data_IF_203325439265
#
_entry.id   IF_203325439265
#
_cell.length_a   1.000
_cell.length_b   1.000
_cell.length_c   1.000
_cell.angle_alpha   90.00
_cell.angle_beta   90.00
_cell.angle_gamma   90.00
#
_symmetry.space_group_name_H-M   'P 1'
#
loop_
_entity.id
_entity.type
_entity.pdbx_description
1 polymer ?
#
# COMPACT_ATOMS: atom_id res chain seq x y z
N UNK A 1 8.04 -46.45 -50.51
CA UNK A 1 7.84 -46.14 -49.33
C UNK A 1 9.85 -45.72 -48.78
N UNK A 2 9.63 -43.83 -48.50
CA UNK A 2 10.43 -43.36 -48.22
C UNK A 2 10.73 -43.27 -46.91
N UNK A 3 11.52 -43.72 -45.99
CA UNK A 3 11.78 -43.30 -44.50
C UNK A 3 13.37 -42.32 -44.37
N UNK A 4 12.99 -41.18 -44.28
CA UNK A 4 13.40 -40.34 -43.82
C UNK A 4 14.23 -40.03 -42.52
N UNK A 5 15.47 -40.76 -42.06
CA UNK A 5 16.29 -40.30 -40.67
C UNK A 5 16.62 -39.29 -40.42
N UNK A 6 16.48 -38.05 -39.31
CA UNK A 6 17.00 -37.29 -39.18
C UNK A 6 18.30 -37.35 -38.52
N UNK A 7 18.89 -36.65 -38.54
CA UNK A 7 20.12 -36.95 -37.63
C UNK A 7 19.52 -36.09 -36.48
N UNK A 8 19.76 -35.81 -35.56
CA UNK A 8 20.06 -35.70 -34.33
C UNK A 8 21.29 -34.81 -33.92
N UNK A 9 21.30 -33.81 -34.68
CA UNK A 9 22.55 -32.85 -34.89
C UNK A 9 22.56 -31.92 -33.64
N UNK A 10 24.09 -31.86 -33.30
CA UNK A 10 24.61 -31.48 -31.60
C UNK A 10 23.81 -29.87 -31.42
N UNK A 11 22.93 -29.29 -32.22
CA UNK A 11 22.51 -28.20 -32.60
C UNK A 11 21.13 -28.27 -31.42
N UNK A 12 20.24 -29.16 -31.86
CA UNK A 12 19.60 -29.15 -30.57
C UNK A 12 19.99 -29.48 -29.15
N UNK A 13 21.20 -29.62 -28.75
CA UNK A 13 21.60 -29.94 -27.62
C UNK A 13 22.11 -28.30 -26.93
N UNK A 14 22.74 -27.52 -28.46
CA UNK A 14 23.40 -26.53 -27.80
C UNK A 14 22.44 -25.30 -28.07
N UNK A 15 20.86 -25.58 -28.51
CA UNK A 15 19.96 -24.56 -28.22
C UNK A 15 19.20 -24.89 -26.90
N UNK A 16 19.29 -26.05 -26.47
CA UNK A 16 18.50 -26.49 -25.18
C UNK A 16 19.80 -26.31 -23.93
N UNK A 17 21.10 -26.35 -24.40
CA UNK A 17 21.84 -25.48 -23.42
C UNK A 17 21.61 -23.90 -22.89
N UNK A 18 21.87 -23.18 -24.06
CA UNK A 18 20.88 -21.80 -24.23
C UNK A 18 19.84 -21.55 -24.23
N UNK A 19 18.75 -22.33 -23.78
CA UNK A 19 17.55 -21.94 -23.54
C UNK A 19 17.73 -22.16 -21.59
N UNK A 20 18.95 -23.32 -21.72
CA UNK A 20 19.21 -23.66 -20.30
C UNK A 20 19.96 -22.36 -19.75
N UNK A 21 20.88 -22.36 -20.68
CA UNK A 21 21.53 -20.59 -19.78
C UNK A 21 20.55 -18.90 -19.59
N UNK A 22 19.73 -19.10 -20.77
CA UNK A 22 18.49 -18.41 -20.57
C UNK A 22 17.52 -18.12 -19.47
N UNK A 23 17.69 -19.60 -19.56
CA UNK A 23 16.32 -19.76 -17.73
C UNK A 23 17.42 -20.15 -16.46
N UNK A 24 18.76 -19.84 -16.33
CA UNK A 24 19.52 -20.72 -15.71
C UNK A 24 20.82 -19.22 -15.52
N UNK A 25 21.12 -18.63 -16.18
CA UNK A 25 21.83 -17.63 -16.10
C UNK A 25 21.45 -15.86 -16.08
N UNK A 26 20.42 -15.75 -15.82
CA UNK A 26 19.78 -14.68 -15.72
C UNK A 26 18.57 -14.24 -14.99
N UNK A 27 18.47 -15.32 -13.89
CA UNK A 27 17.34 -14.88 -12.57
C UNK A 27 18.24 -13.77 -11.50
N UNK A 28 18.41 -12.53 -11.81
CA UNK A 28 18.95 -11.70 -11.07
C UNK A 28 18.16 -11.85 -9.85
N UNK A 29 18.29 -11.96 -8.75
CA UNK A 29 18.04 -12.24 -7.46
C UNK A 29 16.63 -11.43 -7.44
N UNK A 30 15.50 -11.56 -8.15
CA UNK A 30 14.04 -10.70 -8.02
C UNK A 30 13.39 -11.87 -7.46
N UNK A 31 13.18 -11.21 -5.57
CA UNK A 31 11.77 -11.88 -4.75
C UNK A 31 12.59 -11.83 -3.63
N UNK A 32 14.15 -11.87 -3.30
CA UNK A 32 13.77 -11.67 -1.51
C UNK A 32 13.88 -10.70 -0.86
N UNK A 33 12.79 -10.11 -0.41
CA UNK A 33 12.95 -9.11 0.73
C UNK A 33 13.84 -8.97 1.46
N UNK A 34 14.89 -8.59 1.93
CA UNK A 34 15.43 -8.06 3.13
C UNK A 34 14.89 -8.66 4.40
N UNK A 35 15.05 -9.26 5.40
CA UNK A 35 14.58 -9.17 6.20
C UNK A 35 15.44 -8.90 7.85
N UNK A 36 14.24 -8.03 8.52
CA UNK A 36 15.06 -7.07 9.70
C UNK A 36 14.30 -7.49 11.06
N UNK A 37 14.83 -7.27 11.95
CA UNK A 37 14.30 -7.15 13.57
C UNK A 37 14.13 -5.25 13.52
N UNK A 38 12.99 -5.30 13.88
CA UNK A 38 12.13 -3.87 14.12
C UNK A 38 12.30 -3.81 15.87
N UNK A 39 13.19 -3.16 16.07
CA UNK A 39 13.21 -2.61 17.84
C UNK A 39 12.63 -1.44 18.45
N UNK A 40 11.39 -1.63 18.45
CA UNK A 40 10.16 -0.74 19.05
C UNK A 40 10.75 -0.03 19.54
N UNK A 41 10.39 1.83 19.33
CA UNK A 41 10.68 2.73 20.62
C UNK A 41 9.56 2.93 21.71
N UNK A 42 10.77 3.58 22.77
CA UNK A 42 9.94 3.45 24.09
C UNK A 42 8.26 3.80 24.15
N UNK A 43 8.34 4.58 23.38
CA UNK A 43 6.40 5.17 23.15
C UNK A 43 5.53 5.00 22.20
N UNK A 44 6.18 3.90 21.89
CA UNK A 44 5.61 3.17 20.50
C UNK A 44 3.82 3.24 20.42
N UNK A 45 3.40 3.28 21.49
CA UNK A 45 2.08 2.85 21.71
C UNK A 45 1.48 4.12 21.70
N UNK A 46 2.30 5.34 22.69
CA UNK A 46 2.04 6.36 22.91
C UNK A 46 1.96 7.57 21.65
N UNK A 47 1.58 7.04 20.89
CA UNK A 47 1.73 8.30 19.69
C UNK A 47 -0.26 8.28 19.17
N UNK A 48 0.02 9.35 18.17
CA UNK A 48 -1.35 10.36 17.99
C UNK A 48 -1.66 9.57 16.97
N UNK A 49 -2.97 8.75 17.34
CA UNK A 49 -3.75 7.52 16.23
C UNK A 49 -4.63 8.27 15.44
N UNK A 50 -5.26 7.62 13.98
CA UNK A 50 -5.98 7.76 13.41
C UNK A 50 -6.73 6.60 13.01
N UNK A 51 -8.25 6.23 13.38
CA UNK A 51 -8.71 4.93 12.98
C UNK A 51 -9.84 5.16 12.16
N UNK A 52 -10.01 4.65 11.43
CA UNK A 52 -10.09 3.91 10.43
C UNK A 52 -11.13 2.65 10.36
N UNK A 53 -12.42 2.78 10.18
CA UNK A 53 -13.39 1.25 9.79
C UNK A 53 -13.11 1.06 8.21
N UNK A 54 -12.29 0.27 7.91
CA UNK A 54 -12.44 -0.48 6.19
C UNK A 54 -13.54 -1.87 6.60
N UNK A 55 -13.93 -1.21 5.11
CA UNK A 55 -14.97 -2.69 4.78
C UNK A 55 -14.15 -3.39 3.51
N UNK A 56 -14.70 -4.54 3.62
CA UNK A 56 -14.08 -5.68 2.57
C UNK A 56 -14.85 -6.80 1.92
N UNK A 57 -14.67 -6.95 0.87
CA UNK A 57 -15.41 -8.07 0.03
C UNK A 57 -14.27 -8.90 -0.19
N UNK A 58 -14.35 -10.31 0.81
CA UNK A 58 -13.89 -11.49 0.94
C UNK A 58 -13.29 -11.81 -0.79
N UNK A 59 -14.01 -11.62 -1.82
CA UNK A 59 -13.68 -11.85 -3.02
C UNK A 59 -12.42 -10.70 -3.72
N UNK A 60 -12.44 -9.73 -2.94
CA UNK A 60 -10.99 -9.07 -3.34
C UNK A 60 -10.36 -8.43 -2.40
N UNK A 61 -9.11 -8.11 -2.81
CA UNK A 61 -8.28 -7.15 -2.34
C UNK A 61 -8.64 -6.04 -1.93
N UNK A 62 -8.20 -5.29 -1.01
CA UNK A 62 -8.60 -3.48 -0.18
C UNK A 62 -7.21 -3.05 -0.75
N UNK A 63 -7.07 -1.92 -1.38
CA UNK A 63 -6.19 -1.06 -1.66
C UNK A 63 -5.81 0.17 -0.06
N UNK A 64 -5.40 0.22 0.82
CA UNK A 64 -4.83 0.95 1.69
C UNK A 64 -3.83 1.70 1.01
N UNK A 65 -4.00 3.06 1.93
CA UNK A 65 -2.82 3.87 1.59
C UNK A 65 -2.95 5.44 2.13
N UNK A 66 -1.78 5.81 2.27
CA UNK A 66 -1.11 7.00 2.99
C UNK A 66 -1.60 8.42 1.99
N UNK A 67 -2.40 9.17 2.34
CA UNK A 67 -2.96 10.35 1.70
C UNK A 67 -1.53 11.12 1.45
N UNK A 68 -0.97 11.53 2.44
CA UNK A 68 -0.09 12.45 2.31
C UNK A 68 1.25 12.18 1.70
N UNK A 69 1.71 10.66 1.61
CA UNK A 69 2.71 10.31 0.91
C UNK A 69 2.18 10.09 -0.60
N UNK A 70 1.09 9.43 -0.79
CA UNK A 70 0.66 9.18 -2.36
C UNK A 70 0.68 10.28 -3.20
N UNK A 71 1.06 11.16 -3.13
CA UNK A 71 1.13 12.57 -4.17
C UNK A 71 2.61 13.13 -4.21
N UNK A 72 3.73 13.26 -3.91
CA UNK A 72 4.69 13.57 -3.17
C UNK A 72 5.94 12.90 -3.47
N UNK A 73 6.89 13.16 -4.67
CA UNK A 73 8.35 12.74 -4.68
C UNK A 73 8.87 13.72 -5.03
N UNK A 74 9.89 14.34 -3.86
CA UNK A 74 10.82 15.72 -3.84
C UNK A 74 11.68 14.77 -4.12
N UNK A 75 12.87 15.31 -4.66
CA UNK A 75 14.50 15.67 -5.35
C UNK A 75 15.31 16.25 -4.45
N UNK A 76 16.54 15.74 -4.52
CA UNK A 76 17.52 16.94 -4.16
C UNK A 76 17.74 16.66 -2.40
N UNK A 77 17.93 17.65 -1.77
CA UNK A 77 18.14 18.20 -0.28
C UNK A 77 16.99 18.32 0.39
N UNK A 78 15.79 18.03 -0.60
CA UNK A 78 14.74 18.23 0.35
C UNK A 78 14.19 17.17 1.18
N UNK A 79 14.61 17.61 2.65
CA UNK A 79 14.55 16.24 3.41
C UNK A 79 12.77 16.03 3.86
N UNK A 80 11.64 16.47 3.45
CA UNK A 80 10.32 16.75 4.07
C UNK A 80 9.51 15.28 3.99
N UNK A 81 10.33 14.24 2.96
CA UNK A 81 10.01 13.08 2.50
C UNK A 81 10.68 11.51 3.26
N UNK A 82 11.32 11.90 4.14
CA UNK A 82 12.74 11.24 4.14
C UNK A 82 11.61 10.39 5.43
N UNK A 83 10.83 9.67 5.23
CA UNK A 83 10.22 8.91 6.01
C UNK A 83 10.11 7.46 6.75
N UNK A 84 9.85 7.12 7.08
CA UNK A 84 9.46 5.86 8.03
C UNK A 84 8.02 5.58 7.71
N UNK A 85 8.13 4.30 7.49
CA UNK A 85 6.70 3.45 6.76
C UNK A 85 6.84 2.35 7.33
N UNK A 86 6.07 1.58 8.24
CA UNK A 86 5.79 0.86 8.86
C UNK A 86 4.49 0.13 8.65
N UNK A 87 4.34 -0.86 7.77
CA UNK A 87 2.96 -2.00 7.45
C UNK A 87 2.60 -2.94 8.20
N UNK A 88 2.00 -3.54 9.35
CA UNK A 88 1.70 -4.44 9.53
C UNK A 88 0.32 -5.35 10.18
N UNK A 89 0.14 -6.57 10.13
CA UNK A 89 -1.30 -7.04 10.36
C UNK A 89 -1.28 -7.92 11.69
N UNK A 90 -2.11 -6.91 12.67
CA UNK A 90 -2.70 -7.65 13.73
C UNK A 90 -3.65 -8.50 13.40
N UNK A 91 -3.70 -9.81 13.10
CA UNK A 91 -4.42 -10.78 12.71
C UNK A 91 -4.05 -12.14 11.34
N UNK A 92 -4.78 -12.01 10.90
CA UNK A 92 -4.30 -13.48 9.99
C UNK A 92 -4.60 -12.91 8.17
N UNK A 93 -4.91 -11.63 8.36
CA UNK A 93 -4.92 -11.14 6.72
C UNK A 93 -3.59 -11.19 6.37
N UNK A 94 -3.20 -10.89 5.17
CA UNK A 94 -1.92 -10.53 4.48
C UNK A 94 -1.98 -9.61 3.77
N UNK A 95 -0.44 -8.70 3.54
CA UNK A 95 -0.10 -7.59 2.92
C UNK A 95 0.65 -7.70 1.93
N UNK A 96 0.90 -6.64 0.68
CA UNK A 96 1.44 -6.78 -0.03
C UNK A 96 1.85 -5.21 -0.72
N UNK A 97 2.81 -5.06 -1.40
CA UNK A 97 2.75 -3.52 -1.82
C UNK A 97 2.16 -3.58 -3.47
N UNK A 98 0.93 -2.32 -3.32
CA UNK A 98 0.01 -2.19 -4.18
C UNK A 98 0.66 -1.16 -5.11
N UNK A 99 0.67 -1.40 -7.01
CA UNK A 99 1.86 -0.59 -7.27
C UNK A 99 0.34 0.46 -8.11
N UNK A 100 1.01 1.84 -7.74
CA UNK A 100 0.19 2.56 -8.35
C UNK A 100 0.65 3.81 -9.15
N UNK A 101 0.05 4.45 -9.64
CA UNK A 101 0.49 5.63 -11.38
C UNK A 101 0.44 6.76 -10.48
N UNK A 102 0.98 7.59 -10.37
CA UNK A 102 0.41 8.71 -9.88
C UNK A 102 1.08 10.16 -11.01
N UNK A 103 0.15 10.68 -11.58
CA UNK A 103 0.30 11.83 -12.39
C UNK A 103 0.71 13.13 -11.95
N UNK A 104 1.70 13.89 -12.81
CA UNK A 104 1.61 15.53 -11.72
C UNK A 104 0.27 16.10 -11.94
N UNK A 105 -0.30 15.77 -12.50
CA UNK A 105 -1.62 16.71 -12.31
C UNK A 105 -3.00 16.17 -11.09
N UNK A 106 -2.88 14.53 -11.00
CA UNK A 106 -3.09 14.14 -9.32
C UNK A 106 -2.69 14.72 -8.66
N UNK A 107 -1.29 14.71 -8.15
CA UNK A 107 -0.35 15.27 -7.14
C UNK A 107 -1.09 16.50 -6.96
N UNK A 108 -0.82 17.49 -8.21
CA UNK A 108 -0.94 19.02 -8.06
C UNK A 108 -2.87 19.05 -7.28
N UNK A 109 -3.40 18.73 -8.13
CA UNK A 109 -5.15 18.73 -7.36
C UNK A 109 -5.43 18.47 -6.19
N UNK A 110 -4.22 17.55 -5.26
CA UNK A 110 -4.42 17.23 -3.83
C UNK A 110 -3.12 18.14 -3.05
N UNK A 111 -3.14 19.10 -3.96
CA UNK A 111 -1.96 19.95 -2.88
C UNK A 111 0.01 19.25 -2.99
N UNK A 112 -0.15 17.92 -3.95
CA UNK A 112 1.31 17.41 -3.92
C UNK A 112 2.27 18.21 -5.13
N UNK A 113 3.59 17.11 -5.05
CA UNK A 113 4.37 17.77 -6.26
C UNK A 113 4.81 16.40 -6.70
N UNK A 114 5.23 15.99 -7.65
CA UNK A 114 6.60 15.37 -8.42
C UNK A 114 7.15 15.99 -8.83
N UNK A 115 8.53 15.45 -8.31
CA UNK A 115 9.66 16.18 -8.68
C UNK A 115 10.98 15.12 -9.23
N UNK A 116 10.23 13.93 -8.92
CA UNK A 116 11.13 12.77 -9.44
C UNK A 116 9.73 11.91 -10.22
N UNK A 117 10.20 11.88 -11.78
CA UNK A 117 9.57 10.96 -13.10
C UNK A 117 9.87 10.03 -13.26
N UNK A 118 9.07 8.73 -13.22
CA UNK A 118 9.95 7.38 -14.25
C UNK A 118 9.38 7.09 -15.23
N UNK A 119 8.46 7.60 -16.21
CA UNK A 119 7.66 6.82 -16.86
C UNK A 119 7.54 7.83 -18.28
N UNK A 120 8.15 9.43 -18.52
CA UNK A 120 8.42 9.89 -19.60
C UNK A 120 7.18 10.83 -19.43
N UNK A 121 6.03 10.76 -19.19
CA UNK A 121 4.37 11.09 -19.14
C UNK A 121 4.02 11.80 -17.85
N UNK A 122 5.12 12.32 -17.40
CA UNK A 122 4.90 13.01 -16.25
C UNK A 122 4.09 12.51 -15.09
N UNK A 123 4.49 10.99 -14.70
CA UNK A 123 4.08 10.40 -13.75
C UNK A 123 5.14 9.47 -13.03
N UNK A 124 4.60 9.17 -11.98
CA UNK A 124 5.48 8.19 -11.01
C UNK A 124 4.63 6.79 -10.82
N UNK A 125 5.83 5.83 -11.45
CA UNK A 125 4.80 4.57 -11.01
C UNK A 125 5.90 3.65 -9.74
N UNK A 126 5.02 3.68 -8.81
CA UNK A 126 5.49 2.68 -7.41
C UNK A 126 6.09 1.95 -7.91
N UNK A 127 7.53 1.36 -6.92
CA UNK A 127 7.94 -0.17 -7.01
C UNK A 127 8.21 -0.72 -5.31
N UNK A 128 8.33 -2.02 -5.32
CA UNK A 128 8.25 -2.55 -4.09
C UNK A 128 9.73 -2.35 -3.62
N UNK A 129 9.69 -1.58 -2.53
CA UNK A 129 11.36 -1.15 -2.12
C UNK A 129 11.42 -1.41 -0.70
N UNK A 130 10.35 -2.29 -0.17
CA UNK A 130 9.97 -2.60 1.37
C UNK A 130 11.17 -3.72 1.48
N UNK A 131 11.97 -3.80 3.07
CA UNK A 131 12.03 -4.74 3.88
C UNK A 131 10.61 -5.20 4.44
N UNK A 132 11.44 -6.85 4.90
CA UNK A 132 10.02 -7.31 5.49
C UNK A 132 10.83 -7.64 7.36
N UNK A 133 9.62 -7.14 8.24
CA UNK A 133 10.07 -7.21 9.38
C UNK A 133 9.77 -8.57 10.64
N UNK A 134 10.62 -9.10 10.43
CA UNK A 134 10.30 -10.26 11.03
C UNK A 134 8.89 -10.34 12.52
N UNK A 135 9.01 -9.85 13.06
CA UNK A 135 8.32 -9.55 14.74
C UNK A 135 6.75 -9.45 13.73
N UNK A 136 6.35 -9.34 12.88
CA UNK A 136 5.03 -8.81 12.34
C UNK A 136 4.97 -9.11 11.14
N UNK A 137 5.88 -9.94 10.17
CA UNK A 137 5.97 -10.24 8.82
C UNK A 137 5.36 -9.13 8.31
N UNK A 138 5.37 -7.75 8.85
CA UNK A 138 5.42 -6.51 8.26
C UNK A 138 6.01 -5.70 7.42
N UNK A 139 5.31 -4.87 6.06
CA UNK A 139 6.39 -4.12 5.27
C UNK A 139 7.09 -3.14 5.74
N UNK A 140 8.24 -2.59 5.75
CA UNK A 140 8.74 -1.57 6.11
C UNK A 140 9.79 -1.07 5.19
N UNK A 141 9.43 0.18 4.75
CA UNK A 141 10.62 1.39 4.43
C UNK A 141 11.04 2.52 5.09
N UNK A 142 12.16 3.03 5.06
CA UNK A 142 12.54 4.05 5.63
C UNK A 142 13.71 4.51 4.94
N UNK A 143 13.63 5.64 5.10
CA UNK A 143 15.13 6.43 4.07
C UNK A 143 16.10 6.19 4.63
N UNK A 144 15.96 6.00 5.91
CA UNK A 144 17.30 5.50 6.78
C UNK A 144 18.39 3.81 6.09
N UNK A 145 17.07 3.32 6.05
CA UNK A 145 17.52 1.92 5.53
C UNK A 145 17.80 1.93 3.86
N UNK A 146 17.56 2.56 3.31
CA UNK A 146 18.01 2.76 2.27
C UNK A 146 19.33 3.68 2.46
N UNK A 147 19.76 4.83 3.25
CA UNK A 147 21.09 4.97 3.33
C UNK A 147 21.89 4.11 3.90
N UNK A 148 21.39 3.05 4.99
CA UNK A 148 22.38 2.26 5.08
C UNK A 148 22.51 0.92 4.25
N UNK A 149 21.57 1.00 3.14
CA UNK A 149 21.89 -0.06 1.75
C UNK A 149 20.93 -1.35 2.57
N UNK A 150 20.30 -0.99 2.90
CA UNK A 150 19.52 -2.28 3.68
C UNK A 150 18.24 -2.64 2.41
N UNK A 151 17.75 -1.77 1.79
CA UNK A 151 16.93 -1.95 0.94
C UNK A 151 17.55 -1.10 -0.49
N UNK A 152 16.92 -1.59 -1.40
CA UNK A 152 17.55 -1.04 -2.69
C UNK A 152 17.27 0.67 -3.64
N UNK A 153 16.71 1.21 -2.91
CA UNK A 153 16.33 2.82 -3.31
C UNK A 153 15.17 2.80 -2.69
N UNK A 154 13.95 3.98 -3.69
CA UNK A 154 12.55 3.86 -3.13
C UNK A 154 12.51 5.51 -2.60
N UNK A 155 11.25 5.71 -2.59
CA UNK A 155 10.84 6.97 -1.73
C UNK A 155 9.52 7.10 -1.12
N UNK A 156 9.12 8.19 -0.38
CA UNK A 156 7.82 7.78 0.45
C UNK A 156 7.27 7.60 -0.16
N UNK A 157 6.98 8.01 -1.23
CA UNK A 157 5.47 7.24 -2.46
C UNK A 157 5.63 5.70 -2.42
N UNK A 158 6.90 5.01 -2.63
CA UNK A 158 6.95 3.66 -2.73
C UNK A 158 6.47 2.94 -1.56
N UNK A 159 5.98 3.01 -0.66
CA UNK A 159 5.93 2.51 0.81
C UNK A 159 4.35 3.15 0.88
N UNK A 160 3.53 4.45 0.40
CA UNK A 160 2.66 4.78 0.79
C UNK A 160 1.26 4.39 0.84
N UNK A 161 1.48 3.32 -0.12
CA UNK A 161 0.61 1.77 -0.97
C UNK A 161 0.50 0.86 -0.54
N UNK A 162 -0.56 -0.26 -0.13
CA UNK A 162 -0.67 -1.34 -0.03
C UNK A 162 -1.97 -2.10 -0.29
N UNK A 163 -1.81 -3.74 -0.33
CA UNK A 163 -3.33 -3.77 -0.49
C UNK A 163 -3.13 -5.11 0.53
N UNK A 164 -4.15 -4.99 1.28
CA UNK A 164 -4.57 -6.05 2.13
C UNK A 164 -5.62 -7.10 1.43
N UNK A 165 -5.34 -8.47 2.05
CA UNK A 165 -6.24 -9.31 1.66
C UNK A 165 -6.81 -10.09 2.81
N UNK A 166 -8.01 -10.27 2.80
CA UNK A 166 -8.98 -11.40 4.13
C UNK A 166 -8.21 -12.96 3.66
N UNK A 167 -8.39 -13.20 5.14
CA UNK A 167 -7.55 -14.78 5.04
C UNK A 167 -9.04 -15.51 4.50
N UNK A 168 -8.62 -16.80 4.01
CA UNK A 168 -9.60 -17.48 3.82
C UNK A 168 -10.90 -18.20 4.49
N UNK A 169 -10.67 -17.49 5.75
CA UNK A 169 -11.01 -17.81 7.25
C UNK A 169 -11.16 -16.88 8.29
N UNK A 170 -12.24 -15.81 7.26
CA UNK A 170 -11.92 -14.55 8.46
C UNK A 170 -12.69 -14.46 9.91
N UNK A 171 -12.48 -14.54 10.98
CA UNK A 171 -13.12 -14.48 12.41
C UNK A 171 -13.11 -13.79 12.93
N UNK A 172 -13.16 -12.70 12.30
CA UNK A 172 -13.07 -10.77 13.07
C UNK A 172 -12.11 -10.77 13.38
N UNK A 173 -11.83 -9.43 13.48
CA UNK A 173 -10.89 -8.42 14.67
C UNK A 173 -9.15 -7.78 13.73
N UNK A 174 -9.36 -8.32 12.64
CA UNK A 174 -7.96 -7.83 11.88
C UNK A 174 -8.16 -6.25 11.73
N UNK A 175 -6.62 -6.12 12.42
CA UNK A 175 -6.18 -4.31 12.63
C UNK A 175 -5.46 -4.67 11.88
N UNK A 176 -4.92 -3.22 10.54
CA UNK A 176 -3.59 -3.08 10.05
C UNK A 176 -3.62 -2.15 10.30
N UNK A 177 -1.95 -1.92 10.97
CA UNK A 177 -1.90 -0.78 11.48
C UNK A 177 -0.45 -0.07 10.38
N UNK A 178 -0.37 0.97 10.12
CA UNK A 178 0.12 1.88 9.80
C UNK A 178 0.97 3.00 10.61
N UNK A 179 2.30 2.56 10.81
CA UNK A 179 3.26 3.77 11.82
C UNK A 179 3.93 4.50 10.91
N UNK A 180 4.16 5.75 11.27
CA UNK A 180 4.31 6.91 10.26
C UNK A 180 5.40 7.69 11.23
N UNK A 181 6.56 8.48 10.83
CA UNK A 181 7.14 9.14 11.14
C UNK A 181 8.43 10.00 9.79
N UNK A 182 8.68 11.08 10.12
CA UNK A 182 9.38 11.93 9.96
C UNK A 182 10.85 12.21 10.73
N UNK A 183 10.69 11.59 11.88
CA UNK A 183 11.76 12.18 12.39
C UNK A 183 13.20 11.20 12.41
N UNK A 184 14.47 11.73 12.39
CA UNK A 184 15.66 10.72 12.08
C UNK A 184 16.81 10.60 13.40
N UNK A 185 15.89 10.33 14.50
CA UNK A 185 16.33 9.62 15.91
C UNK A 185 16.16 8.58 16.10
N UNK A 186 15.97 7.62 15.24
CA UNK A 186 16.20 6.26 15.11
C UNK A 186 17.78 5.91 15.23
N UNK A 187 18.16 4.82 15.08
CA UNK A 187 19.80 4.43 15.05
C UNK A 187 19.99 3.98 13.98
N UNK A 188 21.33 3.93 13.26
CA UNK A 188 21.98 3.37 12.36
C UNK A 188 21.64 1.39 12.35
N UNK A 189 21.27 0.78 11.52
CA UNK A 189 20.99 -0.43 11.53
C UNK A 189 22.36 -0.94 12.12
N UNK A 190 22.24 -2.38 12.97
CA UNK A 190 23.76 -2.92 13.45
C UNK A 190 22.60 -4.38 13.66
N UNK A 191 23.50 -5.57 12.96
CA UNK A 191 23.20 -6.76 13.35
C UNK A 191 21.99 -7.03 12.54
N UNK A 192 21.39 -6.44 11.94
CA UNK A 192 19.73 -6.44 11.32
C UNK A 192 18.76 -5.85 12.37
N UNK A 193 19.12 -5.73 13.28
CA UNK A 193 18.05 -4.42 14.28
C UNK A 193 18.25 -3.05 14.10
N UNK A 194 17.13 -2.57 13.18
CA UNK A 194 16.86 -1.25 12.80
C UNK A 194 15.94 -0.58 14.63
N UNK A 195 16.56 0.01 14.91
CA UNK A 195 15.86 1.00 15.41
C UNK A 195 14.88 2.04 15.14
N UNK A 196 13.49 1.69 15.55
CA UNK A 196 12.05 2.81 15.15
C UNK A 196 12.53 4.17 15.70
N UNK A 197 12.21 5.13 14.75
CA UNK A 197 12.56 6.37 15.35
C UNK A 197 11.23 6.55 15.75
N UNK A 198 11.36 7.78 16.68
CA UNK A 198 10.04 8.50 17.36
C UNK A 198 8.96 8.80 16.33
N UNK A 199 7.51 8.25 16.52
CA UNK A 199 6.66 7.72 16.00
C UNK A 199 6.13 9.28 15.71
N UNK A 200 5.98 9.64 14.10
CA UNK A 200 4.59 10.46 14.45
C UNK A 200 3.31 10.29 14.70
N UNK A 201 2.85 9.82 13.86
CA UNK A 201 1.35 9.38 13.79
C UNK A 201 1.11 7.76 13.50
N UNK A 202 0.05 6.80 14.05
CA UNK A 202 -0.52 5.89 13.57
C UNK A 202 -1.43 5.57 12.64
N UNK A 203 -1.81 5.43 11.96
CA UNK A 203 -3.16 4.86 11.45
C UNK A 203 -3.70 3.25 11.75
N UNK A 204 -4.94 3.30 12.19
CA UNK A 204 -5.70 1.93 12.50
C UNK A 204 -6.53 1.76 11.57
N UNK A 205 -6.75 0.75 10.85
CA UNK A 205 -7.44 0.59 9.69
C UNK A 205 -8.40 -1.26 10.48
N UNK A 206 -9.19 -0.87 10.97
CA UNK A 206 -9.79 -1.76 11.71
C UNK A 206 -10.92 -2.66 10.32
N UNK A 207 -10.54 -3.91 10.23
CA UNK A 207 -11.30 -4.74 9.28
C UNK A 207 -12.52 -5.35 9.38
N UNK A 208 -13.86 -4.92 8.81
CA UNK A 208 -14.57 -5.00 8.58
C UNK A 208 -15.19 -6.18 7.28
N UNK A 209 -16.04 -6.87 7.12
CA UNK A 209 -16.30 -7.46 6.08
C UNK A 209 -17.74 -7.01 5.54
N UNK A 210 -17.49 -6.83 3.82
CA UNK A 210 -18.85 -5.86 3.17
C UNK A 210 -20.21 -5.91 3.95
N UNK A 211 -20.23 -7.41 4.49
CA UNK A 211 -21.94 -7.65 4.66
C UNK A 211 -22.26 -7.06 6.05
N UNK A 212 -21.18 -7.12 6.91
CA UNK A 212 -21.48 -5.83 8.14
C UNK A 212 -21.74 -3.96 7.78
N UNK A 213 -21.31 -3.90 6.52
CA UNK A 213 -21.54 -2.48 6.01
C UNK A 213 -23.25 -2.57 5.22
N UNK A 214 -23.46 -3.75 4.77
CA UNK A 214 -24.73 -3.85 3.95
C UNK A 214 -25.73 -4.13 4.64
N UNK A 215 -25.69 -4.20 6.06
CA UNK A 215 -26.23 -5.12 7.75
C UNK A 215 -26.64 -3.41 8.31
N UNK A 216 -25.50 -2.77 8.22
CA UNK A 216 -25.98 -1.09 8.92
C UNK A 216 -27.13 -0.28 8.14
N UNK A 217 -26.39 -0.38 6.63
CA UNK A 217 -27.23 0.21 5.73
C UNK A 217 -28.68 -0.10 5.39
N UNK A 218 -29.27 -1.75 5.87
CA UNK A 218 -30.52 -1.71 5.72
C UNK A 218 -31.12 -1.39 7.20
N UNK A 219 -30.37 -2.14 8.29
CA UNK A 219 -30.85 -1.67 9.28
C UNK A 219 -31.08 -0.62 9.52
N UNK A 220 -30.81 0.52 9.67
CA UNK A 220 -30.98 2.07 10.14
C UNK A 220 -30.32 3.26 9.31
N UNK A 221 -30.59 3.44 7.91
CA UNK A 221 -29.62 4.27 7.08
C UNK A 221 -29.75 5.50 8.16
N UNK A 222 -28.62 5.65 8.93
CA UNK A 222 -28.21 7.34 9.73
C UNK A 222 -28.07 8.22 8.71
N UNK A 223 -29.33 9.07 8.42
CA UNK A 223 -29.28 10.52 7.73
C UNK A 223 -28.38 11.69 8.04
N UNK A 224 -27.06 11.50 7.48
CA UNK A 224 -26.04 12.13 7.57
C UNK A 224 -26.74 13.60 7.40
N UNK A 225 -27.14 14.59 8.08
CA UNK A 225 -27.78 15.62 8.04
C UNK A 225 -26.77 16.78 8.06
N UNK A 226 -26.53 17.49 6.94
CA UNK A 226 -25.25 18.35 6.57
C UNK A 226 -25.99 19.62 6.57
N UNK A 227 -25.38 20.23 8.14
CA UNK A 227 -25.80 21.31 8.28
C UNK A 227 -24.89 23.20 7.44
N UNK A 228 -25.87 24.07 6.52
CA UNK A 228 -24.98 24.76 5.90
C UNK A 228 -25.94 25.82 6.60
N UNK A 229 -25.25 27.43 6.34
CA UNK A 229 -25.65 28.98 6.37
C UNK A 229 -27.34 28.82 5.74
N UNK A 230 -28.21 29.39 6.63
CA UNK A 230 -29.40 29.86 6.04
C UNK A 230 -29.28 30.61 4.25
N UNK A 231 -29.72 30.72 3.37
CA UNK A 231 -29.15 30.94 2.05
C UNK A 231 -27.83 31.53 1.42
N UNK A 232 -27.34 30.52 2.08
CA UNK A 232 -26.09 29.89 1.36
C UNK A 232 -25.85 29.40 0.29
N UNK A 233 -25.43 30.28 -1.04
CA UNK A 233 -25.20 29.56 -2.46
C UNK A 233 -24.49 28.50 -2.44
N UNK A 234 -23.34 28.28 -1.11
CA UNK A 234 -22.43 27.18 -1.72
C UNK A 234 -22.90 26.36 -0.34
N UNK A 235 -22.68 24.77 -0.32
CA UNK A 235 -22.61 23.62 0.54
C UNK A 235 -21.41 22.99 0.57
N UNK A 236 -20.58 23.00 2.13
CA UNK A 236 -19.23 22.39 1.89
C UNK A 236 -20.27 20.90 2.58
N UNK A 237 -20.09 19.92 2.25
CA UNK A 237 -20.01 18.41 2.44
C UNK A 237 -18.64 17.46 2.51
N UNK A 238 -18.44 16.45 3.61
CA UNK A 238 -17.17 16.03 3.58
C UNK A 238 -17.72 14.70 3.89
N UNK A 239 -17.45 13.73 2.94
CA UNK A 239 -17.75 12.00 3.37
C UNK A 239 -16.69 11.62 4.21
N UNK A 240 -16.89 10.98 5.07
CA UNK A 240 -15.96 10.24 6.45
C UNK A 240 -15.08 9.08 5.56
N UNK A 241 -15.66 8.80 4.43
CA UNK A 241 -15.00 7.50 3.74
C UNK A 241 -14.82 7.86 2.38
N UNK A 242 -13.82 6.93 1.51
CA UNK A 242 -13.54 7.14 0.01
C UNK A 242 -15.03 6.41 -0.27
N UNK A 243 -15.37 6.57 -2.00
CA UNK A 243 -16.35 5.49 -2.56
C UNK A 243 -16.12 3.80 -2.23
N UNK A 244 -15.29 3.11 -2.06
CA UNK A 244 -14.72 2.35 -1.91
C UNK A 244 -14.57 1.55 -0.58
N UNK A 245 -15.11 2.23 0.32
CA UNK A 245 -15.81 1.86 1.77
C UNK A 245 -17.13 1.36 1.70
N UNK A 246 -17.85 1.96 1.11
CA UNK A 246 -19.22 1.70 0.32
C UNK A 246 -20.30 0.58 0.17
N UNK A 247 -20.85 -0.64 0.74
CA UNK A 247 -21.17 -1.39 0.10
C UNK A 247 -22.64 -1.67 -0.17
N UNK A 248 -23.39 -2.37 -0.79
CA UNK A 248 -25.05 -2.16 -0.98
C UNK A 248 -25.23 -3.94 -1.84
N UNK A 249 -26.29 -4.46 -1.85
CA UNK A 249 -26.93 -5.23 -2.41
C UNK A 249 -27.95 -4.82 -3.75
N UNK A 250 -28.49 -5.03 -4.75
CA UNK A 250 -29.38 -4.96 -5.37
C UNK A 250 -29.27 -6.32 -5.96
N UNK A 251 -30.70 -7.12 -5.41
CA UNK A 251 -30.85 -8.32 -5.23
C UNK A 251 -29.95 -9.22 -4.59
N UNK A 252 -29.46 -10.22 -5.28
CA UNK A 252 -28.32 -10.95 -4.55
C UNK A 252 -26.85 -10.75 -5.33
N UNK A 253 -26.81 -9.19 -5.80
CA UNK A 253 -25.21 -8.79 -6.10
C UNK A 253 -25.05 -7.88 -4.92
N UNK A 254 -23.63 -8.27 -4.58
CA UNK A 254 -23.20 -7.06 -4.08
C UNK A 254 -22.29 -5.91 -4.72
N UNK A 255 -22.62 -4.74 -4.33
CA UNK A 255 -21.71 -3.39 -4.76
C UNK A 255 -20.89 -3.18 -4.20
N UNK A 256 -20.09 -2.31 -5.04
CA UNK A 256 -19.05 -1.31 -4.07
C UNK A 256 -19.00 -0.09 -4.69
N UNK A 257 -18.94 0.86 -4.21
CA UNK A 257 -19.01 1.77 -4.42
C UNK A 257 -17.21 2.22 -5.19
N UNK A 258 -17.48 3.19 -6.17
CA UNK A 258 -16.53 3.88 -6.97
C UNK A 258 -16.38 5.37 -7.04
N UNK A 259 -17.44 6.00 -7.25
CA UNK A 259 -17.75 7.06 -7.30
C UNK A 259 -18.36 7.82 -6.18
N UNK A 260 -18.88 8.96 -5.76
CA UNK A 260 -19.83 9.71 -5.61
C UNK A 260 -20.39 10.49 -6.12
N UNK A 261 -21.72 10.45 -6.22
CA UNK A 261 -22.36 11.33 -7.60
C UNK A 261 -22.99 12.54 -6.47
N UNK A 262 -23.64 13.69 -6.84
CA UNK A 262 -24.15 14.78 -6.47
C UNK A 262 -25.05 14.72 -7.43
N UNK A 263 -26.61 15.84 -6.89
CA UNK A 263 -26.99 16.03 -7.81
C UNK A 263 -27.91 17.31 -6.93
N UNK A 264 -27.73 18.08 -7.48
CA UNK A 264 -28.68 19.41 -6.38
C UNK A 264 -30.40 19.44 -7.38
N UNK A 265 -31.18 19.65 -6.77
CA UNK A 265 -32.61 19.76 -6.86
C UNK A 265 -33.04 20.84 -6.88
#
# INVERSE_FOLDING_TARGET
>A
MKRNKIKYDRWLRMLVLSFALLTGGGMVAWGQKTEISLVLSENHDKVHSEVKTIYVDPDKPRKLSLPELNINTRSGSDVSYNWFVHWYVKGKGTIRHEVITVTSDQAQARGGYLGIKTDGNNSYVTKDYFAKVKETDGLIWSNRLKEDNVVTGGLGIDASTITYELPNVYTGNDIVYCDVSIYKDGKKISNNNYQEPTLLKRYIYEIKTAEECISQINGNPDPDSIYFPKGSEYINFSMPYAPDNYFWKEGDLTHQGAKFQYRIV
#
